data_IF_262400017175
#
_entry.id   IF_262400017175
#
_cell.length_a   1.000
_cell.length_b   1.000
_cell.length_c   1.000
_cell.angle_alpha   90.00
_cell.angle_beta   90.00
_cell.angle_gamma   90.00
#
_symmetry.space_group_name_H-M   'P 1'
#
loop_
_entity.id
_entity.type
_entity.pdbx_description
1 polymer ?
#
# COMPACT_ATOMS: atom_id res chain seq x y z
N UNK A 1 -31.79 25.56 16.92
CA UNK A 1 -30.80 24.51 15.56
C UNK A 1 -28.88 25.26 15.93
N UNK A 2 -28.51 23.94 17.22
CA UNK A 2 -27.16 24.29 17.39
C UNK A 2 -26.51 23.90 16.18
N UNK A 3 -25.61 24.51 15.40
CA UNK A 3 -24.66 24.53 14.32
C UNK A 3 -23.69 23.67 15.51
N UNK A 4 -23.13 22.25 14.94
CA UNK A 4 -22.27 21.61 15.35
C UNK A 4 -21.02 22.10 15.00
N UNK A 5 -19.85 23.30 15.97
CA UNK A 5 -19.09 23.69 15.15
C UNK A 5 -17.87 22.63 14.96
N UNK A 6 -16.88 22.33 14.06
CA UNK A 6 -15.93 21.66 13.56
C UNK A 6 -14.89 21.77 14.62
N UNK A 7 -14.74 20.83 16.38
CA UNK A 7 -13.95 21.50 17.10
C UNK A 7 -12.24 20.93 16.61
N UNK A 8 -11.61 21.32 17.60
CA UNK A 8 -10.43 21.00 17.31
C UNK A 8 -9.67 20.03 16.89
N UNK A 9 -8.76 19.59 16.31
CA UNK A 9 -7.90 18.37 16.05
C UNK A 9 -7.60 17.39 16.87
N UNK A 10 -7.60 17.67 18.55
CA UNK A 10 -7.34 17.01 19.40
C UNK A 10 -8.22 16.29 19.93
N UNK A 11 -8.86 15.28 19.54
CA UNK A 11 -10.18 14.43 20.42
C UNK A 11 -9.72 14.12 21.40
N UNK A 12 -10.32 13.44 22.61
CA UNK A 12 -10.16 12.34 23.38
C UNK A 12 -10.57 11.49 23.09
N UNK A 13 -10.02 10.00 23.21
CA UNK A 13 -11.03 8.98 22.61
C UNK A 13 -10.17 8.15 22.76
N UNK A 14 -10.33 6.32 21.93
CA UNK A 14 -9.76 5.62 21.70
C UNK A 14 -10.35 5.43 20.03
N UNK A 15 -9.48 4.85 19.40
CA UNK A 15 -9.81 4.43 17.71
C UNK A 15 -8.85 3.45 17.42
N UNK A 16 -9.96 2.50 16.67
CA UNK A 16 -9.22 0.99 16.05
C UNK A 16 -9.33 1.03 15.10
N UNK A 17 -8.00 0.36 14.18
CA UNK A 17 -7.73 0.59 12.68
C UNK A 17 -6.86 -0.20 12.30
N UNK A 18 -6.83 -0.64 10.98
CA UNK A 18 -5.76 -2.05 10.49
C UNK A 18 -4.85 -1.53 9.95
N UNK A 19 -4.67 -0.14 9.81
CA UNK A 19 -3.41 0.40 8.97
C UNK A 19 -1.72 -0.32 8.93
N UNK A 20 -1.75 -0.34 10.32
CA UNK A 20 0.03 -1.23 10.83
C UNK A 20 -0.33 -2.47 10.64
N UNK A 21 -1.66 -3.24 10.42
CA UNK A 21 -1.76 -4.40 10.34
C UNK A 21 -1.70 -4.99 8.78
N UNK A 22 -2.21 -4.12 7.89
CA UNK A 22 -1.90 -3.94 6.58
C UNK A 22 -0.74 -3.67 6.43
N UNK A 23 -0.11 -3.05 6.69
CA UNK A 23 1.64 -2.28 6.66
C UNK A 23 2.62 -3.99 6.53
N UNK A 24 1.74 -4.13 7.61
CA UNK A 24 2.86 -5.41 8.15
C UNK A 24 2.57 -6.78 7.60
N UNK A 25 1.21 -6.89 6.89
CA UNK A 25 1.05 -8.49 6.06
C UNK A 25 1.69 -7.62 4.95
N UNK A 26 1.61 -7.03 4.03
CA UNK A 26 2.09 -6.23 3.22
C UNK A 26 4.19 -6.57 2.82
N UNK A 27 4.58 -6.02 4.33
CA UNK A 27 5.85 -6.20 4.19
C UNK A 27 5.88 -8.14 4.66
N UNK A 28 5.35 -8.82 4.99
CA UNK A 28 5.56 -10.38 5.17
C UNK A 28 5.26 -11.00 3.87
N UNK A 29 4.07 -10.27 2.74
CA UNK A 29 4.49 -10.65 1.82
C UNK A 29 5.29 -10.18 0.75
N UNK A 30 6.16 -9.50 1.05
CA UNK A 30 7.11 -9.09 0.30
C UNK A 30 8.49 -9.97 0.45
N UNK A 31 8.08 -10.47 1.93
CA UNK A 31 9.04 -11.16 2.14
C UNK A 31 8.99 -13.13 1.80
N UNK A 32 7.86 -13.24 1.60
CA UNK A 32 7.22 -14.15 1.02
C UNK A 32 7.81 -14.40 -0.26
N UNK A 33 7.27 -13.25 -1.01
CA UNK A 33 7.55 -13.44 -2.36
C UNK A 33 9.11 -13.32 -2.80
N UNK A 34 9.57 -12.94 -2.28
CA UNK A 34 11.27 -13.17 -2.23
C UNK A 34 11.74 -14.79 -1.87
N UNK A 35 11.48 -14.85 -0.84
CA UNK A 35 11.64 -16.34 -0.91
C UNK A 35 11.38 -17.12 -1.75
N UNK A 36 9.83 -17.38 -2.69
CA UNK A 36 9.51 -17.86 -3.34
C UNK A 36 10.20 -17.50 -5.09
N UNK A 37 10.52 -16.47 -5.47
CA UNK A 37 11.13 -15.78 -6.08
C UNK A 37 13.05 -17.06 -6.24
N UNK A 38 13.32 -16.90 -5.11
CA UNK A 38 15.02 -17.22 -4.82
C UNK A 38 14.30 -19.08 -5.38
N UNK A 39 13.69 -19.70 -4.50
CA UNK A 39 13.07 -21.14 -4.50
C UNK A 39 12.88 -21.69 -5.96
N UNK A 40 12.21 -20.21 -6.57
CA UNK A 40 11.57 -21.01 -8.30
C UNK A 40 13.21 -20.95 -9.22
N UNK A 41 13.56 -19.97 -8.95
CA UNK A 41 15.40 -19.78 -9.72
C UNK A 41 16.16 -21.05 -9.52
N UNK A 42 16.55 -21.49 -8.59
CA UNK A 42 16.76 -22.53 -8.27
C UNK A 42 16.27 -24.01 -8.70
N UNK A 43 15.41 -23.55 -8.65
CA UNK A 43 14.11 -25.04 -9.14
C UNK A 43 14.37 -24.96 -10.93
N UNK A 44 14.47 -23.97 -11.66
CA UNK A 44 14.48 -23.76 -13.39
C UNK A 44 16.08 -24.14 -13.67
N UNK A 45 16.85 -23.35 -12.68
CA UNK A 45 17.88 -23.84 -12.91
C UNK A 45 18.22 -25.34 -12.77
N UNK A 46 18.15 -26.28 -11.83
CA UNK A 46 17.90 -27.41 -11.80
C UNK A 46 17.24 -28.77 -13.11
N UNK A 47 16.32 -28.00 -12.97
CA UNK A 47 15.26 -28.97 -13.91
C UNK A 47 16.28 -28.53 -15.49
N UNK A 48 16.50 -27.00 -15.82
CA UNK A 48 17.39 -26.81 -17.01
C UNK A 48 18.55 -28.13 -17.38
N UNK A 49 19.22 -28.16 -16.25
CA UNK A 49 20.96 -29.03 -15.62
C UNK A 49 20.18 -30.78 -16.37
N UNK A 50 18.62 -31.03 -15.75
CA UNK A 50 18.29 -32.49 -15.43
C UNK A 50 18.09 -32.34 -17.32
N UNK A 51 17.08 -31.71 -17.43
CA UNK A 51 16.49 -31.89 -18.97
C UNK A 51 17.26 -32.21 -19.90
N UNK A 52 18.59 -30.88 -19.61
CA UNK A 52 19.58 -30.73 -20.92
C UNK A 52 20.77 -32.31 -21.07
N UNK A 53 20.81 -32.57 -19.78
CA UNK A 53 21.49 -33.86 -20.21
C UNK A 53 20.25 -35.38 -20.46
N UNK A 54 19.05 -35.12 -19.98
CA UNK A 54 18.14 -36.23 -20.33
C UNK A 54 17.61 -35.95 -21.95
N UNK A 55 17.84 -34.82 -22.11
CA UNK A 55 17.00 -34.92 -23.59
C UNK A 55 18.05 -33.33 -24.48
N UNK A 56 19.40 -34.07 -24.59
CA UNK A 56 20.49 -32.89 -25.42
C UNK A 56 20.39 -32.33 -27.20
N UNK A 57 19.12 -33.18 -27.51
CA UNK A 57 18.75 -32.93 -28.81
C UNK A 57 17.58 -31.20 -28.59
N UNK A 58 17.41 -31.21 -28.00
CA UNK A 58 16.82 -29.99 -27.66
C UNK A 58 17.24 -28.82 -27.37
N UNK A 59 16.72 -27.57 -28.56
CA UNK A 59 17.26 -26.35 -28.53
C UNK A 59 16.40 -25.81 -27.28
N UNK A 60 17.31 -24.53 -27.14
CA UNK A 60 17.22 -23.78 -25.74
C UNK A 60 15.80 -23.16 -25.68
N UNK A 61 14.92 -22.94 -26.93
CA UNK A 61 13.99 -22.65 -27.02
C UNK A 61 12.82 -23.72 -26.23
N UNK A 62 13.08 -24.51 -26.54
CA UNK A 62 11.91 -26.41 -26.51
C UNK A 62 12.67 -26.41 -24.99
N UNK A 63 13.67 -26.83 -24.61
CA UNK A 63 13.88 -26.48 -23.17
C UNK A 63 13.40 -25.39 -22.46
N UNK A 64 13.30 -24.27 -22.57
CA UNK A 64 12.84 -23.26 -22.09
C UNK A 64 11.65 -23.07 -22.02
N UNK A 65 10.52 -23.23 -22.82
CA UNK A 65 9.49 -23.36 -22.78
C UNK A 65 8.82 -24.51 -21.69
N UNK A 66 9.50 -25.59 -22.19
CA UNK A 66 9.18 -26.72 -21.34
C UNK A 66 9.58 -26.56 -20.16
N UNK A 67 10.44 -26.18 -19.59
CA UNK A 67 11.05 -25.83 -17.79
C UNK A 67 9.85 -25.01 -17.29
N UNK A 68 9.48 -24.06 -18.48
CA UNK A 68 8.82 -22.68 -17.70
C UNK A 68 7.05 -23.41 -17.58
N UNK A 69 6.35 -24.22 -18.76
CA UNK A 69 5.81 -25.02 -18.37
C UNK A 69 5.73 -26.01 -16.85
N UNK A 70 6.66 -26.83 -16.57
CA UNK A 70 6.93 -27.40 -15.24
C UNK A 70 7.32 -26.42 -14.20
N UNK A 71 7.65 -25.13 -13.95
CA UNK A 71 7.20 -24.32 -13.00
C UNK A 71 6.06 -23.08 -13.12
N UNK A 72 5.35 -23.54 -13.89
CA UNK A 72 3.93 -22.63 -14.23
C UNK A 72 3.18 -22.29 -12.91
N UNK A 73 2.69 -23.00 -12.08
CA UNK A 73 2.16 -23.04 -11.22
C UNK A 73 3.04 -22.27 -9.78
N UNK A 74 4.28 -22.39 -10.23
CA UNK A 74 5.12 -21.75 -8.87
C UNK A 74 4.94 -20.18 -9.04
N UNK A 75 5.54 -19.86 -10.58
CA UNK A 75 5.28 -18.84 -11.00
C UNK A 75 4.19 -18.36 -10.52
N UNK A 76 3.05 -18.87 -10.93
CA UNK A 76 1.40 -17.91 -10.43
C UNK A 76 1.36 -17.73 -8.84
N UNK A 77 2.04 -18.89 -8.31
CA UNK A 77 2.14 -18.31 -6.69
C UNK A 77 2.90 -17.27 -6.62
N UNK A 78 3.98 -17.11 -7.02
CA UNK A 78 4.55 -15.68 -6.62
C UNK A 78 4.01 -14.95 -7.57
N UNK A 79 3.56 -14.49 -8.05
CA UNK A 79 2.62 -13.55 -8.75
C UNK A 79 1.13 -12.94 -7.96
N UNK A 80 0.92 -14.36 -7.57
CA UNK A 80 -0.31 -14.13 -6.19
C UNK A 80 0.09 -13.24 -5.49
N UNK A 81 1.63 -13.35 -4.56
CA UNK A 81 1.87 -13.07 -3.40
C UNK A 81 2.27 -11.71 -3.59
N UNK A 82 2.83 -11.29 -5.02
CA UNK A 82 3.65 -9.89 -5.47
C UNK A 82 2.16 -8.97 -5.33
N UNK A 83 1.38 -9.20 -5.92
CA UNK A 83 -0.08 -8.57 -5.96
C UNK A 83 -0.66 -8.31 -4.73
N UNK A 84 -0.92 -9.16 -4.07
CA UNK A 84 -1.41 -8.98 -2.29
C UNK A 84 -0.40 -8.47 -1.53
N UNK A 85 1.06 -8.03 -1.69
CA UNK A 85 2.08 -6.85 -1.48
C UNK A 85 1.12 -5.84 -1.70
N UNK A 86 1.36 -5.51 -2.98
CA UNK A 86 0.59 -3.97 -3.33
C UNK A 86 -0.47 -3.89 -2.98
N UNK A 87 -1.94 -4.96 -3.27
CA UNK A 87 -3.27 -4.30 -2.41
C UNK A 87 -3.39 -4.18 -1.16
N UNK A 88 -2.34 -4.68 -0.49
CA UNK A 88 -2.14 -4.21 1.04
C UNK A 88 -1.47 -3.00 1.82
N UNK A 89 0.05 -2.89 0.61
CA UNK A 89 0.30 -1.76 0.85
C UNK A 89 -0.45 -0.62 0.69
N UNK A 90 -1.49 -0.38 -0.29
CA UNK A 90 -2.53 0.65 -0.64
C UNK A 90 -3.51 0.90 0.39
N UNK A 91 -3.60 -0.82 1.27
CA UNK A 91 -4.51 -0.81 2.17
C UNK A 91 -4.05 -0.03 3.61
N UNK A 92 -3.00 -0.19 3.90
CA UNK A 92 -2.42 0.29 4.67
C UNK A 92 -2.64 2.16 4.69
N UNK A 93 -2.03 2.67 3.28
CA UNK A 93 -2.34 4.15 3.07
C UNK A 93 -3.72 4.73 3.45
N UNK A 94 -4.73 3.99 2.76
CA UNK A 94 -5.81 3.92 3.14
C UNK A 94 -6.86 3.96 4.45
N UNK A 95 -6.49 3.44 4.90
CA UNK A 95 -6.73 2.96 6.58
C UNK A 95 -6.14 3.97 7.56
N UNK A 96 -4.86 4.35 7.11
CA UNK A 96 -4.32 5.56 7.67
C UNK A 96 -4.96 6.45 7.83
N UNK A 97 -4.98 7.04 6.53
CA UNK A 97 -6.61 8.42 5.76
C UNK A 97 -7.40 8.49 6.28
N UNK A 98 -8.25 7.18 6.34
CA UNK A 98 -9.58 7.01 7.60
C UNK A 98 -9.42 7.14 8.86
N UNK A 99 -8.10 6.74 9.35
CA UNK A 99 -7.94 6.93 10.84
C UNK A 99 -7.22 8.58 10.67
N UNK A 100 -6.98 8.60 10.48
CA UNK A 100 -6.89 10.66 10.50
C UNK A 100 -7.84 11.55 10.20
N UNK A 101 -8.11 11.03 9.33
CA UNK A 101 -9.30 12.16 9.10
C UNK A 101 -11.00 11.65 10.08
N UNK A 102 -11.10 10.90 10.35
CA UNK A 102 -11.95 10.37 11.98
C UNK A 102 -11.60 10.87 13.18
N UNK A 103 -10.09 10.95 13.21
CA UNK A 103 -9.71 11.40 14.59
C UNK A 103 -9.47 12.83 14.29
N UNK A 104 -9.26 13.80 13.45
CA UNK A 104 -9.15 15.27 13.29
C UNK A 104 -10.68 15.62 12.83
N UNK A 105 -11.65 15.20 12.06
CA UNK A 105 -12.49 15.69 11.36
C UNK A 105 -14.30 14.67 12.26
N UNK A 106 -13.87 14.13 12.94
CA UNK A 106 -15.19 13.03 13.71
C UNK A 106 -15.64 12.09 12.45
N UNK A 107 -15.93 10.83 13.21
CA UNK A 107 -16.47 10.13 12.27
C UNK A 107 -17.50 10.35 11.60
N UNK A 108 -18.33 11.10 11.99
CA UNK A 108 -20.21 11.47 11.63
C UNK A 108 -19.64 12.56 10.13
N UNK A 109 -18.60 13.35 10.35
CA UNK A 109 -17.77 13.92 9.49
C UNK A 109 -17.49 13.83 8.44
N UNK A 110 -16.21 12.88 8.56
CA UNK A 110 -15.76 12.02 7.68
C UNK A 110 -16.57 11.22 6.81
N UNK A 111 -17.11 10.18 7.16
CA UNK A 111 -18.06 9.10 6.90
C UNK A 111 -18.87 10.07 5.41
N UNK A 112 -19.44 11.38 6.14
CA UNK A 112 -20.58 12.33 5.24
C UNK A 112 -19.83 12.62 3.97
N UNK A 113 -18.27 13.09 4.10
CA UNK A 113 -17.72 13.79 3.08
C UNK A 113 -16.63 13.39 2.37
N UNK A 114 -15.85 12.76 2.95
CA UNK A 114 -14.77 12.02 2.45
C UNK A 114 -14.50 10.77 2.71
N UNK A 115 -15.26 9.74 3.27
CA UNK A 115 -15.19 8.55 3.23
C UNK A 115 -15.11 7.55 1.98
N UNK A 116 -16.09 7.93 0.82
CA UNK A 116 -15.78 8.03 -0.48
C UNK A 116 -15.12 8.34 -1.67
N UNK A 117 -14.46 9.26 -1.41
CA UNK A 117 -13.31 9.80 -1.97
C UNK A 117 -12.61 8.81 -2.39
N UNK A 118 -11.99 9.58 -3.82
CA UNK A 118 -10.57 8.55 -4.46
C UNK A 118 -9.50 8.89 -3.33
N UNK A 119 -8.58 8.25 -3.25
CA UNK A 119 -7.32 8.79 -2.31
C UNK A 119 -6.84 9.82 -2.16
N UNK A 120 -6.30 10.26 -3.83
CA UNK A 120 -5.52 11.49 -3.71
C UNK A 120 -6.51 12.90 -3.31
N UNK A 121 -7.96 12.89 -3.90
CA UNK A 121 -8.51 13.62 -3.50
C UNK A 121 -8.48 13.81 -1.84
N UNK A 122 -9.19 12.98 -1.51
CA UNK A 122 -9.66 12.38 0.40
C UNK A 122 -7.75 12.86 0.83
N UNK A 123 -6.61 12.47 0.56
CA UNK A 123 -5.14 12.98 1.04
C UNK A 123 -5.22 14.67 0.96
N UNK A 124 -5.58 15.37 0.00
CA UNK A 124 -5.41 16.57 -0.67
C UNK A 124 -6.46 17.44 0.79
N UNK A 125 -7.49 17.24 0.22
CA UNK A 125 -8.94 18.02 1.41
C UNK A 125 -8.59 17.44 2.72
N UNK A 126 -7.56 16.22 3.20
CA UNK A 126 -7.45 16.27 4.94
C UNK A 126 -6.62 16.78 5.02
N UNK A 127 -5.09 17.08 4.21
CA UNK A 127 -4.44 18.22 4.57
C UNK A 127 -5.04 19.27 4.45
N UNK A 128 -5.62 20.60 3.66
CA UNK A 128 -5.97 21.48 3.71
C UNK A 128 -6.81 21.40 4.75
N UNK A 129 -7.99 20.64 5.02
CA UNK A 129 -8.59 20.88 6.51
C UNK A 129 -8.12 21.25 7.75
N UNK A 130 -6.58 20.35 7.55
CA UNK A 130 -6.15 19.97 9.27
C UNK A 130 -5.45 20.69 9.48
N UNK A 131 -4.28 21.04 8.21
CA UNK A 131 -3.08 21.74 8.45
C UNK A 131 -3.51 23.61 7.62
N UNK A 132 -4.33 23.44 7.16
CA UNK A 132 -3.98 24.76 5.97
C UNK A 132 -3.64 24.76 4.78
N UNK A 133 -2.55 23.98 4.68
CA UNK A 133 -1.67 23.93 3.20
C UNK A 133 -2.50 22.99 2.13
N UNK A 134 -2.42 23.80 0.84
CA UNK A 134 -3.07 23.00 -0.60
C UNK A 134 -1.83 22.43 -1.34
N UNK A 135 -2.78 21.24 -0.97
CA UNK A 135 -1.43 20.10 -2.04
C UNK A 135 -1.63 20.34 -3.18
N UNK A 136 -0.42 20.41 -4.44
CA UNK A 136 -1.04 20.20 -5.58
C UNK A 136 -0.58 18.73 -6.25
N UNK A 137 -1.21 18.78 -8.06
CA UNK A 137 -0.88 17.67 -8.72
C UNK A 137 0.69 16.98 -8.53
N UNK A 138 1.56 18.22 -8.57
CA UNK A 138 2.74 17.84 -8.57
C UNK A 138 3.62 17.85 -7.57
N UNK A 139 3.02 17.53 -6.22
CA UNK A 139 3.72 17.28 -4.60
C UNK A 139 3.87 15.54 -4.92
N UNK A 140 4.77 15.57 -4.23
CA UNK A 140 5.48 14.40 -4.30
C UNK A 140 4.54 13.31 -3.86
N UNK A 141 3.88 13.71 -2.41
CA UNK A 141 2.98 12.85 -1.62
C UNK A 141 1.68 12.59 -2.94
N UNK A 142 1.69 13.40 -3.72
CA UNK A 142 -0.04 13.64 -4.04
C UNK A 142 0.30 12.44 -4.98
N UNK A 143 1.46 12.54 -5.87
CA UNK A 143 2.33 11.41 -7.04
C UNK A 143 2.43 9.82 -6.58
N UNK A 144 2.61 10.26 -5.16
CA UNK A 144 3.21 8.84 -4.53
C UNK A 144 1.67 7.65 -4.54
N UNK A 145 0.48 8.74 -3.89
CA UNK A 145 -0.41 8.12 -3.74
C UNK A 145 -1.37 7.50 -5.15
N UNK A 146 -1.32 8.50 -6.45
CA UNK A 146 -1.86 8.46 -7.03
C UNK A 146 -1.01 7.08 -7.67
N UNK A 147 0.04 7.00 -8.05
CA UNK A 147 0.41 5.96 -8.82
C UNK A 147 0.52 4.50 -7.85
N UNK A 148 0.48 4.59 -6.50
CA UNK A 148 0.28 3.56 -6.09
C UNK A 148 -1.08 2.73 -6.57
N UNK A 149 -2.47 3.64 -6.20
CA UNK A 149 -3.88 3.55 -6.36
C UNK A 149 -3.87 3.26 -7.59
N UNK A 150 -3.24 3.60 -8.62
CA UNK A 150 -3.35 3.51 -9.95
C UNK A 150 -2.96 2.57 -10.68
N UNK A 151 -2.05 1.82 -9.88
CA UNK A 151 -1.51 0.32 -10.05
C UNK A 151 -2.57 -0.30 -9.24
N UNK A 152 -2.72 -0.39 -7.96
CA UNK A 152 -3.71 -1.02 -7.25
C UNK A 152 -5.00 -1.33 -8.46
N UNK A 153 -5.39 0.04 -8.79
CA UNK A 153 -6.54 -0.77 -9.40
C UNK A 153 -6.74 -0.98 -11.07
N UNK A 154 -5.83 -0.89 -11.53
CA UNK A 154 -5.37 -1.75 -13.03
C UNK A 154 -5.36 -3.71 -12.46
N UNK A 155 -4.68 -4.05 -11.00
CA UNK A 155 -4.68 -5.18 -10.52
C UNK A 155 -5.64 -5.91 -10.23
N UNK A 156 -6.77 -5.10 -9.26
CA UNK A 156 -8.12 -6.03 -9.03
C UNK A 156 -9.41 -5.05 -9.65
N UNK A 157 -9.39 -4.16 -11.10
CA UNK A 157 -10.12 -3.83 -11.73
C UNK A 157 -9.97 -4.48 -12.76
N UNK A 158 -9.80 -5.51 -13.55
CA UNK A 158 -9.15 -6.12 -14.82
C UNK A 158 -10.52 -5.47 -15.88
N UNK A 159 -9.67 -4.51 -16.55
CA UNK A 159 -10.67 -3.52 -17.78
C UNK A 159 -10.71 -4.69 -18.72
N UNK A 160 -11.53 -5.09 -19.71
CA UNK A 160 -11.25 -5.85 -20.68
C UNK A 160 -11.19 -4.90 -21.94
N UNK A 161 -9.40 -5.67 -22.58
CA UNK A 161 -9.70 -4.38 -23.62
C UNK A 161 -9.60 -4.82 -24.69
N UNK A 162 -10.02 -4.27 -26.13
CA UNK A 162 -10.18 -4.00 -27.39
C UNK A 162 -8.89 -4.54 -27.81
N UNK A 163 -8.04 -5.66 -28.76
CA UNK A 163 -6.92 -5.43 -29.22
C UNK A 163 -7.58 -5.36 -30.50
N UNK A 164 -6.72 -4.30 -31.13
CA UNK A 164 -7.23 -3.94 -32.46
C UNK A 164 -5.49 -5.11 -33.49
N UNK A 165 -4.63 -5.37 -32.86
CA UNK A 165 -3.55 -6.60 -33.29
C UNK A 165 -2.88 -7.57 -32.49
N UNK A 166 -3.01 -8.70 -33.62
CA UNK A 166 -2.53 -9.69 -32.27
C UNK A 166 -1.00 -9.74 -31.71
N UNK A 167 -0.24 -8.60 -32.32
CA UNK A 167 0.84 -8.37 -31.87
C UNK A 167 1.11 -7.38 -30.43
N UNK A 168 -0.32 -7.18 -30.30
CA UNK A 168 -0.32 -6.37 -28.80
C UNK A 168 -1.00 -7.66 -28.33
N UNK A 169 -1.13 -8.92 -28.60
CA UNK A 169 -1.37 -10.09 -27.47
C UNK A 169 -0.07 -10.00 -27.11
N UNK A 170 1.17 -9.95 -26.74
CA UNK A 170 2.32 -9.83 -26.31
C UNK A 170 1.84 -9.80 -24.79
N UNK A 171 1.87 -10.49 -24.30
CA UNK A 171 1.92 -9.96 -22.68
C UNK A 171 2.89 -9.06 -22.33
N UNK A 172 2.40 -7.94 -22.31
CA UNK A 172 3.68 -6.98 -22.15
C UNK A 172 4.76 -7.27 -21.21
N UNK A 173 5.54 -7.27 -21.74
CA UNK A 173 6.86 -7.94 -20.97
C UNK A 173 6.74 -8.27 -19.41
N UNK A 174 6.77 -9.40 -18.99
CA UNK A 174 6.87 -10.05 -17.42
C UNK A 174 7.14 -8.62 -16.57
N UNK A 175 6.03 -8.18 -16.51
CA UNK A 175 6.08 -7.32 -15.29
C UNK A 175 6.30 -7.48 -14.09
N UNK A 176 7.77 -7.25 -13.59
CA UNK A 176 8.46 -7.87 -12.89
C UNK A 176 7.83 -7.35 -11.40
N UNK A 177 6.86 -8.51 -11.11
CA UNK A 177 5.49 -8.92 -10.51
C UNK A 177 6.54 -8.72 -8.90
N UNK A 178 7.63 -9.12 -8.44
CA UNK A 178 8.66 -8.91 -7.30
C UNK A 178 9.06 -7.35 -7.36
N UNK A 179 9.69 -6.73 -8.37
CA UNK A 179 10.14 -5.55 -8.11
C UNK A 179 9.09 -4.26 -8.18
N UNK A 180 7.78 -4.37 -8.42
CA UNK A 180 6.29 -3.61 -8.21
C UNK A 180 5.92 -4.01 -6.89
N UNK A 181 6.45 -4.94 -6.00
CA UNK A 181 5.60 -5.24 -4.57
C UNK A 181 6.68 -4.77 -3.73
N UNK A 182 8.15 -5.15 -4.30
CA UNK A 182 9.09 -4.28 -3.60
C UNK A 182 8.79 -2.24 -3.72
N UNK A 183 8.96 -1.87 -4.89
CA UNK A 183 8.46 -0.26 -5.28
C UNK A 183 6.93 -0.24 -4.23
N UNK A 184 6.05 -0.85 -3.70
CA UNK A 184 5.06 -0.91 -3.40
C UNK A 184 5.17 -0.62 -1.75
N UNK A 185 6.00 -1.23 -1.12
CA UNK A 185 6.46 -1.33 0.09
C UNK A 185 7.05 0.03 0.37
N UNK A 186 8.25 0.20 -0.49
CA UNK A 186 9.08 1.57 -0.19
C UNK A 186 7.86 2.79 -0.28
N UNK A 187 7.04 3.00 -1.59
CA UNK A 187 6.25 4.05 -1.56
C UNK A 187 5.32 4.14 -0.65
N UNK A 188 4.72 3.34 0.22
CA UNK A 188 4.29 3.26 1.01
C UNK A 188 4.70 4.20 2.50
N UNK A 189 6.26 3.33 2.67
CA UNK A 189 7.29 4.27 3.90
C UNK A 189 7.67 5.57 3.53
N UNK A 190 7.94 5.97 2.26
CA UNK A 190 7.72 7.35 1.69
C UNK A 190 6.94 8.14 2.00
N UNK A 191 5.51 7.90 1.52
CA UNK A 191 4.32 8.17 1.82
C UNK A 191 3.96 8.50 3.32
N UNK A 192 4.47 7.85 4.03
CA UNK A 192 4.08 7.74 5.70
C UNK A 192 5.28 8.79 6.11
N UNK A 193 6.60 9.23 5.63
CA UNK A 193 7.16 10.03 5.92
C UNK A 193 6.84 11.82 5.54
N UNK A 194 6.41 11.34 4.10
CA UNK A 194 6.22 12.83 3.40
C UNK A 194 5.15 13.51 4.38
N UNK A 195 4.26 12.37 5.09
CA UNK A 195 2.28 12.71 5.07
C UNK A 195 3.25 13.49 6.56
N UNK A 196 4.09 12.40 7.51
CA UNK A 196 4.44 13.55 8.99
C UNK A 196 5.62 14.53 8.35
N UNK A 197 6.17 14.71 7.42
CA UNK A 197 6.59 16.24 7.20
C UNK A 197 6.16 17.30 7.15
N UNK A 198 4.52 16.76 6.42
CA UNK A 198 3.57 18.33 6.07
C UNK A 198 2.87 18.19 7.47
N UNK A 199 2.68 17.33 8.22
CA UNK A 199 1.75 17.34 9.68
C UNK A 199 2.24 18.08 10.85
N UNK A 200 3.61 17.70 10.81
CA UNK A 200 4.57 17.62 11.33
C UNK A 200 4.90 17.01 12.93
N UNK A 201 5.55 17.50 13.76
CA UNK A 201 5.77 16.69 14.97
C UNK A 201 4.09 16.70 16.12
N UNK A 202 2.65 17.18 15.76
CA UNK A 202 1.44 16.60 15.79
C UNK A 202 1.81 14.93 15.60
N UNK A 203 2.30 13.90 16.89
CA UNK A 203 2.00 12.34 16.64
C UNK A 203 1.48 11.87 16.43
N UNK A 204 0.66 11.29 15.29
CA UNK A 204 -0.19 10.38 14.54
C UNK A 204 0.78 9.07 14.44
N UNK A 205 1.83 8.77 14.88
CA UNK A 205 2.21 7.58 15.08
C UNK A 205 1.36 6.91 14.47
N UNK A 206 1.64 5.93 13.51
CA UNK A 206 0.80 4.36 12.92
C UNK A 206 0.59 3.80 14.27
N UNK A 207 -0.52 3.40 14.74
CA UNK A 207 -0.38 2.45 16.08
C UNK A 207 -0.56 1.27 15.74
N UNK A 208 0.97 0.55 16.46
CA UNK A 208 1.48 -0.34 17.21
C UNK A 208 0.64 -1.42 17.50
N UNK A 209 -1.17 -1.69 17.35
CA UNK A 209 -2.12 -2.39 17.25
C UNK A 209 -2.74 -2.73 18.86
N UNK A 210 -2.32 -1.12 19.83
CA UNK A 210 -3.20 -1.04 21.22
C UNK A 210 -4.16 -0.07 21.18
N UNK A 211 -5.32 -0.69 21.81
CA UNK A 211 -6.28 0.44 22.23
C UNK A 211 -5.66 1.79 22.85
N UNK A 212 -5.52 2.90 22.88
CA UNK A 212 -5.60 3.95 23.47
C UNK A 212 -6.43 4.12 24.65
N UNK A 213 -5.86 3.95 25.61
CA UNK A 213 -6.76 5.15 26.45
C UNK A 213 -5.34 5.86 27.04
N UNK A 214 -5.77 7.28 27.09
CA UNK A 214 -4.80 8.48 27.26
C UNK A 214 -5.24 8.59 28.87
N UNK A 215 -4.26 8.69 29.63
CA UNK A 215 -3.58 9.15 30.74
C UNK A 215 -3.72 10.58 30.86
N UNK A 216 -4.28 11.66 31.87
CA UNK A 216 -3.76 12.81 31.53
C UNK A 216 -2.63 13.34 32.37
N UNK A 217 -1.48 13.76 31.97
CA UNK A 217 -0.46 14.23 32.73
C UNK A 217 -0.59 15.88 32.40
N UNK A 218 -1.41 16.24 32.81
CA UNK A 218 -1.74 18.09 33.04
C UNK A 218 -2.94 18.08 33.61
N UNK A 219 -2.30 18.03 35.08
CA UNK A 219 -2.80 18.91 36.13
C UNK A 219 -1.92 18.73 37.34
N UNK A 220 -0.97 19.80 37.15
CA UNK A 220 -0.47 20.18 38.29
C UNK A 220 1.05 20.93 38.13
N UNK A 221 0.37 22.33 37.99
CA UNK A 221 1.61 23.27 38.52
C UNK A 221 0.45 24.49 38.08
N UNK A 222 -0.35 25.13 39.25
CA UNK A 222 -1.38 26.36 39.14
C UNK A 222 -1.41 26.46 40.61
N UNK A 223 -0.78 26.78 41.75
CA UNK A 223 -1.23 26.90 43.10
C UNK A 223 -0.01 27.26 43.91
N UNK A 224 0.25 28.17 43.76
CA UNK A 224 0.98 28.69 44.79
C UNK A 224 1.40 30.43 44.67
N UNK A 225 0.58 31.54 45.15
CA UNK A 225 0.67 32.48 45.28
C UNK A 225 -0.55 32.70 46.67
N UNK A 226 -0.25 32.72 47.58
CA UNK A 226 -1.02 33.58 48.61
C UNK A 226 -0.34 33.43 50.14
#
# INVERSE_FOLDING_TARGET
MNRQKIFPANRQGGWITNDYFYFTIAKSFLQQSKDLNLSNENRVKELKERTKTEEPQWDNETLSSYVHHLVYDDLKQLDAVCIATQIFACMAVEAFLNLYGVKRLSEKFYKRNLERLGISEKLKILITMCTQEILEDEDEITQIARRMFDRRNSLVHPKTKEINDFSDLIPSESTNHLERAKEAVEETELFFKKFEEIVGNEKVTPISGEVYKMDNKNEEQNGSDG
#
